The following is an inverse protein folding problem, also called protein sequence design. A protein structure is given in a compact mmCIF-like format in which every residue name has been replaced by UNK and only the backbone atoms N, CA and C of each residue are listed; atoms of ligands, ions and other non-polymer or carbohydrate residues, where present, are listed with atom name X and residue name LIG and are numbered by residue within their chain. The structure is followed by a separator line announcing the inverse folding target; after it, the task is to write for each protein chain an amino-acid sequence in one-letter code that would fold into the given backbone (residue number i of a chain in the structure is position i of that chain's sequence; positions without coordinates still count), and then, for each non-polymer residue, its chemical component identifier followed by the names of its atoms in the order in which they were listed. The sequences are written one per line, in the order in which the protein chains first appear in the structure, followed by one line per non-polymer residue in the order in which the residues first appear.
data_IF_914223300544
#
_entry.id   IF_914223300544
#
_cell.length_a   1.000
_cell.length_b   1.000
_cell.length_c   1.000
_cell.angle_alpha   90.00
_cell.angle_beta   90.00
_cell.angle_gamma   90.00
#
_symmetry.space_group_name_H-M   'P 1'
#
loop_
_entity.id
_entity.type
_entity.pdbx_description
1 polymer ?
#
# COMPACT_ATOMS: atom_id res chain seq x y z
N UNK A 1 17.04 -42.90 63.79
CA UNK A 1 17.25 -43.53 62.37
C UNK A 1 16.29 -42.56 61.95
N UNK A 2 15.92 -41.43 60.87
CA UNK A 2 16.19 -41.72 59.69
C UNK A 2 15.07 -42.40 58.72
N UNK A 3 14.29 -41.76 57.59
CA UNK A 3 14.38 -40.61 57.15
C UNK A 3 13.29 -39.69 56.58
N UNK A 4 13.42 -38.82 55.93
CA UNK A 4 12.30 -38.39 54.74
C UNK A 4 12.70 -38.42 53.40
N UNK A 5 11.90 -38.84 53.20
CA UNK A 5 11.40 -39.03 51.54
C UNK A 5 10.72 -38.92 50.95
N UNK A 6 10.41 -37.59 50.18
CA UNK A 6 9.45 -36.72 49.76
C UNK A 6 8.63 -37.53 48.29
N UNK A 7 7.39 -37.48 47.73
CA UNK A 7 6.85 -38.47 47.01
C UNK A 7 6.53 -37.29 46.05
N UNK A 8 7.21 -37.23 44.82
CA UNK A 8 7.25 -36.77 43.48
C UNK A 8 5.58 -37.18 42.81
N UNK A 9 4.74 -36.61 43.05
CA UNK A 9 3.46 -36.76 41.75
C UNK A 9 4.09 -35.66 40.57
N UNK A 10 4.80 -36.67 39.73
CA UNK A 10 4.51 -36.66 38.07
C UNK A 10 2.88 -36.41 37.45
N UNK A 11 2.60 -34.86 37.69
CA UNK A 11 1.42 -34.75 36.58
C UNK A 11 1.05 -34.97 35.86
N UNK A 12 0.80 -35.98 34.89
CA UNK A 12 1.05 -36.35 33.15
C UNK A 12 -0.11 -35.90 32.93
N UNK A 13 -0.62 -34.42 32.59
CA UNK A 13 -1.37 -34.31 31.83
C UNK A 13 -1.30 -34.56 30.30
N UNK A 14 -2.61 -34.93 29.73
CA UNK A 14 -2.91 -35.32 27.79
C UNK A 14 -3.13 -33.72 27.76
N UNK A 15 -1.75 -33.03 26.79
CA UNK A 15 -1.96 -32.01 25.96
C UNK A 15 -1.65 -32.93 24.66
N UNK A 16 -3.28 -33.26 24.98
CA UNK A 16 -3.34 -33.77 22.52
C UNK A 16 -4.12 -32.05 22.29
N UNK A 17 -2.81 -31.40 21.86
CA UNK A 17 -2.72 -29.84 21.18
C UNK A 17 -3.17 -30.65 19.98
N UNK A 18 -3.70 -30.17 19.13
CA UNK A 18 -4.23 -30.03 17.50
C UNK A 18 -3.08 -28.91 17.07
N UNK A 19 -1.86 -29.64 17.08
CA UNK A 19 -0.75 -28.89 16.72
C UNK A 19 -1.15 -28.78 14.98
N UNK A 20 -1.05 -27.86 14.49
CA UNK A 20 -1.16 -28.08 12.59
C UNK A 20 0.08 -28.46 12.57
N UNK A 21 0.16 -28.97 11.43
CA UNK A 21 1.96 -29.50 10.81
C UNK A 21 2.88 -28.46 11.18
N UNK A 22 2.46 -26.70 10.79
CA UNK A 22 2.92 -25.98 10.92
C UNK A 22 4.12 -25.48 12.30
N UNK A 23 2.91 -25.63 13.27
CA UNK A 23 3.59 -25.17 14.46
C UNK A 23 4.31 -26.58 14.95
N UNK A 24 4.51 -27.96 14.50
CA UNK A 24 5.24 -28.91 15.10
C UNK A 24 6.40 -28.79 14.25
N UNK A 25 6.66 -28.32 12.89
CA UNK A 25 7.92 -28.23 12.37
C UNK A 25 8.06 -26.63 12.82
N UNK A 26 7.75 -25.65 12.84
CA UNK A 26 8.39 -24.27 13.78
C UNK A 26 9.19 -24.97 15.33
N UNK A 27 8.23 -26.09 15.95
CA UNK A 27 9.01 -26.99 16.97
C UNK A 27 10.17 -27.34 16.92
N UNK A 28 10.35 -28.17 15.77
CA UNK A 28 11.60 -28.48 15.43
C UNK A 28 12.47 -28.15 14.84
N UNK A 29 12.12 -26.88 14.59
CA UNK A 29 13.32 -25.40 13.79
C UNK A 29 13.66 -24.86 15.26
N UNK A 30 12.77 -24.73 16.24
CA UNK A 30 13.08 -24.11 17.34
C UNK A 30 14.24 -24.97 18.33
N UNK A 31 14.03 -26.08 17.82
CA UNK A 31 15.12 -27.07 19.00
C UNK A 31 16.39 -27.46 18.07
N UNK A 32 16.19 -27.11 16.46
CA UNK A 32 17.92 -26.95 15.69
C UNK A 32 17.79 -28.53 15.14
N UNK A 33 16.39 -29.16 15.05
CA UNK A 33 16.64 -30.19 14.53
C UNK A 33 16.41 -30.43 13.03
N UNK A 34 15.64 -29.33 12.61
CA UNK A 34 15.71 -29.15 11.17
C UNK A 34 16.12 -27.50 10.77
N UNK A 35 16.68 -27.26 9.49
CA UNK A 35 16.90 -25.64 9.28
C UNK A 35 16.96 -25.96 7.60
N UNK A 36 17.14 -24.62 6.96
CA UNK A 36 17.30 -24.40 5.66
C UNK A 36 18.34 -25.26 4.55
N UNK A 37 19.34 -25.97 5.30
CA UNK A 37 20.51 -26.56 4.83
C UNK A 37 20.21 -27.99 5.63
N UNK A 38 19.68 -28.05 6.56
CA UNK A 38 19.58 -29.77 6.82
C UNK A 38 17.82 -30.10 7.69
N UNK A 39 17.74 -30.72 6.47
CA UNK A 39 16.37 -31.32 6.66
C UNK A 39 16.02 -32.71 6.24
N UNK A 40 17.22 -33.36 6.89
CA UNK A 40 17.52 -34.94 7.05
C UNK A 40 16.11 -35.53 7.70
N UNK A 41 15.84 -35.04 8.93
CA UNK A 41 15.15 -35.24 9.93
C UNK A 41 13.46 -35.18 9.43
N UNK A 42 13.29 -34.21 8.95
CA UNK A 42 11.83 -34.15 7.42
C UNK A 42 11.93 -35.03 6.87
N UNK A 43 13.04 -34.87 5.98
CA UNK A 43 12.97 -36.54 5.05
C UNK A 43 12.38 -37.80 5.73
N UNK A 44 13.50 -38.16 6.26
CA UNK A 44 13.27 -39.57 7.35
C UNK A 44 11.38 -39.65 8.18
N UNK A 45 11.62 -39.20 8.38
CA UNK A 45 9.88 -38.17 8.63
C UNK A 45 9.16 -38.79 7.43
N UNK A 46 9.07 -38.31 6.82
CA UNK A 46 8.17 -38.09 5.60
C UNK A 46 8.04 -39.15 4.60
N UNK A 47 9.77 -39.91 4.93
CA UNK A 47 9.56 -41.32 4.03
C UNK A 47 8.89 -41.95 5.05
N UNK A 48 8.87 -42.12 6.19
CA UNK A 48 7.62 -43.06 6.85
C UNK A 48 6.47 -42.62 7.31
N UNK A 49 6.08 -41.77 6.77
CA UNK A 49 4.78 -41.24 7.16
C UNK A 49 3.79 -40.87 5.92
N UNK A 50 4.52 -39.84 4.80
CA UNK A 50 3.79 -39.53 3.95
C UNK A 50 4.46 -39.43 2.93
N UNK A 51 5.27 -40.84 1.97
CA UNK A 51 6.09 -40.61 1.38
C UNK A 51 5.77 -40.10 -0.15
N UNK A 52 4.45 -39.38 -0.26
CA UNK A 52 4.35 -38.94 -1.56
C UNK A 52 4.73 -37.20 -1.73
N UNK A 53 5.01 -36.76 -0.13
CA UNK A 53 5.75 -35.17 -0.01
C UNK A 53 7.15 -35.72 -0.24
N UNK A 54 7.66 -36.35 -0.70
CA UNK A 54 9.64 -36.67 -0.55
C UNK A 54 9.75 -35.83 -1.97
N UNK A 55 9.02 -36.19 -3.06
CA UNK A 55 8.92 -35.43 -4.20
C UNK A 55 8.57 -33.68 -4.47
N UNK A 56 7.99 -33.57 -3.55
CA UNK A 56 8.24 -31.86 -3.31
C UNK A 56 9.41 -31.74 -2.64
N UNK A 57 9.68 -32.40 -1.40
CA UNK A 57 11.38 -31.97 -0.94
C UNK A 57 12.16 -31.99 -1.93
N UNK A 58 12.61 -33.20 -3.01
CA UNK A 58 13.32 -32.89 -3.78
C UNK A 58 13.46 -32.01 -5.11
N UNK A 59 12.42 -31.58 -5.28
CA UNK A 59 11.70 -30.76 -6.41
C UNK A 59 12.34 -29.14 -5.88
N UNK A 60 12.05 -29.01 -4.42
CA UNK A 60 12.90 -27.94 -3.61
C UNK A 60 14.10 -27.52 -3.51
N UNK A 61 15.05 -28.37 -3.33
CA UNK A 61 16.51 -28.80 -3.53
C UNK A 61 17.15 -28.55 -4.67
N UNK A 62 16.21 -29.24 -5.38
CA UNK A 62 16.69 -29.00 -7.29
C UNK A 62 16.84 -27.44 -7.17
N UNK A 63 15.80 -26.53 -7.10
CA UNK A 63 15.23 -25.47 -7.39
C UNK A 63 16.32 -24.67 -6.88
N UNK A 64 16.80 -24.60 -5.58
CA UNK A 64 17.82 -23.96 -4.55
C UNK A 64 18.86 -24.33 -5.44
N UNK A 65 19.24 -25.27 -5.74
CA UNK A 65 20.24 -25.28 -6.56
C UNK A 65 20.65 -24.67 -7.37
N UNK A 66 19.46 -24.81 -8.32
CA UNK A 66 19.81 -23.78 -9.44
C UNK A 66 19.59 -22.40 -9.62
N UNK A 67 19.01 -21.87 -8.30
CA UNK A 67 18.91 -20.57 -8.15
C UNK A 67 20.20 -20.20 -7.67
N UNK A 68 21.54 -21.00 -7.02
CA UNK A 68 22.72 -20.55 -6.79
C UNK A 68 23.56 -20.72 -7.67
N UNK A 69 23.32 -21.73 -8.61
CA UNK A 69 24.21 -21.72 -9.79
C UNK A 69 23.91 -20.41 -10.29
N UNK A 70 22.87 -20.17 -10.98
CA UNK A 70 22.53 -19.02 -11.58
C UNK A 70 22.66 -17.57 -11.01
N UNK A 71 22.96 -17.64 -9.65
CA UNK A 71 23.72 -16.66 -8.87
C UNK A 71 25.15 -16.40 -9.07
N UNK A 72 25.53 -17.04 -9.38
CA UNK A 72 27.37 -17.58 -9.57
C UNK A 72 27.53 -17.27 -11.06
N UNK A 73 26.96 -17.68 -12.34
CA UNK A 73 27.09 -16.67 -13.30
C UNK A 73 26.68 -15.90 -13.65
N UNK A 74 25.69 -14.81 -12.89
CA UNK A 74 25.32 -13.49 -12.96
C UNK A 74 27.09 -12.51 -12.73
N UNK A 75 27.44 -13.46 -11.78
CA UNK A 75 29.01 -12.09 -11.10
C UNK A 75 30.40 -12.79 -11.76
N UNK A 76 30.05 -13.19 -12.90
CA UNK A 76 31.41 -12.87 -14.02
C UNK A 76 32.39 -11.93 -13.79
N UNK A 77 34.01 -11.83 -13.91
CA UNK A 77 34.85 -10.49 -13.53
C UNK A 77 34.84 -9.89 -14.74
N UNK A 78 34.70 -10.67 -15.89
CA UNK A 78 34.74 -10.11 -17.18
C UNK A 78 33.26 -8.50 -17.29
N UNK A 79 32.45 -8.77 -16.82
CA UNK A 79 31.17 -8.11 -16.89
C UNK A 79 31.54 -6.69 -16.37
N UNK A 80 32.29 -6.54 -15.28
CA UNK A 80 32.55 -5.64 -14.01
C UNK A 80 33.36 -4.46 -14.75
N UNK A 81 34.74 -4.90 -15.82
CA UNK A 81 35.33 -3.90 -16.44
C UNK A 81 35.05 -3.42 -17.50
N UNK A 82 34.05 -3.80 -17.98
CA UNK A 82 33.20 -3.04 -19.37
C UNK A 82 32.12 -1.89 -18.71
N UNK A 83 31.68 -2.78 -17.51
CA UNK A 83 30.97 -1.40 -16.96
C UNK A 83 31.78 0.08 -15.98
N UNK A 84 33.04 -0.36 -16.01
CA UNK A 84 34.34 0.82 -15.54
C UNK A 84 34.76 1.22 -16.56
N UNK A 85 34.70 0.78 -18.56
CA UNK A 85 35.19 1.79 -19.17
C UNK A 85 34.12 2.80 -19.98
N UNK A 86 33.11 2.18 -19.98
CA UNK A 86 31.88 3.17 -20.20
C UNK A 86 31.03 4.39 -19.70
N UNK A 87 31.82 4.88 -18.50
CA UNK A 87 31.53 5.88 -17.76
C UNK A 87 32.30 7.35 -17.98
N UNK A 88 31.36 8.24 -18.54
CA UNK A 88 32.40 9.54 -18.49
C UNK A 88 33.04 10.59 -17.56
N UNK A 89 33.20 9.97 -16.40
CA UNK A 89 33.35 10.80 -15.20
C UNK A 89 34.61 10.58 -14.77
N UNK A 90 35.05 11.90 -14.40
CA UNK A 90 36.57 11.63 -14.02
C UNK A 90 36.34 12.35 -12.55
N UNK A 91 36.77 11.50 -11.15
CA UNK A 91 36.61 11.89 -9.80
C UNK A 91 37.88 12.86 -9.27
N UNK A 92 37.34 13.29 -8.98
CA UNK A 92 38.43 14.86 -8.27
C UNK A 92 38.28 14.33 -6.45
N UNK A 93 39.23 14.32 -6.17
CA UNK A 93 39.39 14.29 -4.50
C UNK A 93 39.82 15.39 -3.61
N UNK A 94 38.69 16.06 -2.97
CA UNK A 94 38.49 16.78 -2.11
C UNK A 94 38.60 16.74 -0.69
N UNK A 95 39.89 16.02 0.08
CA UNK A 95 39.39 15.37 1.12
C UNK A 95 38.47 14.01 1.09
N UNK A 96 37.62 14.20 2.44
CA UNK A 96 37.30 12.96 2.81
C UNK A 96 35.21 12.97 2.23
N UNK A 97 34.93 13.48 1.28
CA UNK A 97 34.42 13.77 0.35
C UNK A 97 34.18 13.61 -1.12
N UNK A 98 33.53 12.91 -1.44
CA UNK A 98 33.08 12.24 -3.00
C UNK A 98 32.08 13.15 -3.62
N UNK A 99 32.30 14.25 -4.86
CA UNK A 99 31.18 14.52 -5.32
C UNK A 99 31.26 14.23 -6.85
N UNK A 100 30.12 13.87 -7.24
CA UNK A 100 29.91 13.95 -8.82
C UNK A 100 30.40 15.37 -9.71
N UNK A 101 30.76 15.54 -10.59
CA UNK A 101 30.38 16.63 -11.52
C UNK A 101 30.99 16.07 -12.68
N UNK A 102 29.77 16.54 -13.45
CA UNK A 102 30.20 16.64 -14.95
C UNK A 102 31.08 17.65 -15.44
N UNK A 103 31.55 17.13 -16.80
CA UNK A 103 32.88 17.86 -17.40
C UNK A 103 32.84 19.13 -18.01
N UNK A 104 31.37 19.42 -18.07
CA UNK A 104 30.94 20.99 -18.97
C UNK A 104 30.95 21.85 -17.89
N UNK A 105 31.36 21.57 -16.62
CA UNK A 105 31.38 23.06 -15.57
C UNK A 105 32.38 23.60 -15.29
N UNK A 106 33.61 23.29 -16.22
CA UNK A 106 35.06 23.97 -16.16
C UNK A 106 35.51 24.53 -17.62
N UNK A 107 34.64 25.70 -17.61
CA UNK A 107 35.32 26.36 -19.07
C UNK A 107 34.88 27.82 -18.69
N UNK A 108 36.00 29.07 -18.82
CA UNK A 108 35.36 30.46 -18.04
C UNK A 108 34.97 30.87 -20.07
N UNK A 109 34.40 31.53 -19.98
CA UNK A 109 34.14 33.15 -20.25
C UNK A 109 33.16 33.12 -21.91
N UNK A 110 31.99 33.97 -21.77
CA UNK A 110 31.74 35.02 -22.69
C UNK A 110 31.12 34.43 -24.34
N UNK A 111 29.77 34.15 -24.25
CA UNK A 111 28.94 35.39 -25.45
C UNK A 111 27.28 35.31 -25.30
N UNK A 112 26.76 35.83 -25.40
CA UNK A 112 25.34 36.80 -26.37
C UNK A 112 24.22 35.05 -25.73
N UNK A 113 23.21 35.72 -25.66
CA UNK A 113 21.60 35.14 -25.26
C UNK A 113 21.50 34.16 -26.79
N UNK A 114 21.10 33.15 -26.55
CA UNK A 114 19.88 32.62 -27.56
C UNK A 114 19.05 31.55 -27.07
N UNK A 115 17.97 31.31 -26.77
CA UNK A 115 16.77 30.74 -25.62
C UNK A 115 17.06 29.12 -25.80
N UNK A 116 17.47 28.27 -24.87
CA UNK A 116 17.68 26.29 -25.40
C UNK A 116 16.67 26.35 -23.74
N UNK A 117 15.38 25.83 -24.04
CA UNK A 117 14.66 25.43 -22.99
C UNK A 117 15.37 24.12 -22.12
N UNK A 118 16.07 24.11 -20.72
CA UNK A 118 16.76 23.70 -19.89
C UNK A 118 15.03 22.86 -19.32
N UNK A 119 14.70 21.45 -19.72
CA UNK A 119 13.99 21.01 -19.43
C UNK A 119 14.47 20.41 -17.54
N UNK A 120 13.70 21.44 -17.27
CA UNK A 120 13.70 20.80 -15.20
C UNK A 120 12.88 20.01 -15.62
N UNK A 121 13.12 18.97 -14.67
CA UNK A 121 12.15 18.17 -14.13
C UNK A 121 11.27 18.36 -13.77
N UNK A 122 9.66 18.47 -13.93
CA UNK A 122 8.75 19.32 -12.66
C UNK A 122 8.89 17.80 -12.07
N UNK A 123 8.82 18.14 -10.67
CA UNK A 123 8.78 17.70 -9.45
C UNK A 123 6.95 17.51 -8.70
N UNK A 124 6.24 18.78 -9.06
CA UNK A 124 4.92 18.66 -8.39
C UNK A 124 4.05 17.99 -10.03
N UNK A 125 3.02 17.25 -9.84
CA UNK A 125 1.87 17.57 -10.57
C UNK A 125 1.39 18.51 -10.79
N UNK A 126 0.84 19.22 -12.32
CA UNK A 126 0.30 20.42 -12.83
C UNK A 126 -1.02 20.34 -11.98
N UNK A 127 -1.58 21.39 -11.02
CA UNK A 127 -2.95 21.26 -10.64
C UNK A 127 -3.95 22.98 -11.44
N UNK A 128 -3.40 23.92 -12.06
CA UNK A 128 -3.88 24.67 -12.52
C UNK A 128 -5.02 24.73 -13.71
N UNK A 129 -5.45 23.28 -14.07
CA UNK A 129 -5.97 23.35 -15.22
C UNK A 129 -7.70 23.89 -14.81
N UNK A 130 -8.20 23.66 -15.40
CA UNK A 130 -9.87 24.71 -15.71
C UNK A 130 -10.43 24.10 -14.89
N UNK A 131 -10.22 22.59 -14.28
CA UNK A 131 -10.84 22.78 -12.92
C UNK A 131 -10.27 21.56 -12.32
N UNK A 132 -10.25 21.33 -10.62
CA UNK A 132 -9.50 20.24 -9.76
C UNK A 132 -9.94 18.66 -10.59
N UNK A 133 -10.86 18.82 -10.90
CA UNK A 133 -11.71 17.04 -11.28
C UNK A 133 -13.01 16.96 -10.72
N UNK A 134 -13.19 15.20 -11.09
CA UNK A 134 -13.82 14.93 -10.11
C UNK A 134 -13.90 13.96 -9.20
N UNK A 135 -14.44 14.11 -7.92
CA UNK A 135 -14.49 13.25 -6.81
C UNK A 135 -16.01 12.04 -6.81
N UNK A 136 -15.85 11.30 -6.62
CA UNK A 136 -16.70 9.98 -7.10
C UNK A 136 -16.84 9.61 -5.30
N UNK A 137 -18.10 9.88 -4.16
CA UNK A 137 -17.97 9.06 -3.75
C UNK A 137 -19.34 8.15 -3.28
N UNK A 138 -18.77 6.97 -3.04
CA UNK A 138 -19.57 5.39 -2.79
C UNK A 138 -20.00 4.80 -1.86
N UNK A 139 -21.15 5.19 -0.80
CA UNK A 139 -21.15 5.12 0.29
C UNK A 139 -22.22 4.10 0.57
N UNK A 140 -21.77 2.75 0.69
CA UNK A 140 -22.92 1.50 0.79
C UNK A 140 -23.45 1.45 2.88
N UNK A 141 -24.64 2.05 3.03
CA UNK A 141 -25.12 1.79 4.13
C UNK A 141 -25.86 0.19 4.32
N UNK A 142 -26.53 -0.03 3.92
CA UNK A 142 -27.38 -0.96 4.00
C UNK A 142 -27.11 -2.22 3.52
N UNK A 143 -27.38 -3.57 3.53
CA UNK A 143 -27.09 -4.43 3.17
C UNK A 143 -27.73 -5.59 3.10
N UNK A 144 -28.28 -6.62 2.82
CA UNK A 144 -29.15 -7.57 3.12
C UNK A 144 -29.03 -8.99 3.61
N UNK A 145 -27.55 -9.14 4.29
CA UNK A 145 -27.13 -10.42 5.50
C UNK A 145 -26.23 -9.37 6.13
N UNK A 146 -25.58 -8.47 5.62
CA UNK A 146 -23.79 -8.55 6.77
C UNK A 146 -24.61 -6.58 7.53
N UNK A 147 -24.29 -6.67 8.56
CA UNK A 147 -24.27 -5.17 9.42
C UNK A 147 -24.69 -3.87 8.57
N UNK A 148 -25.77 -3.44 9.35
CA UNK A 148 -25.77 -1.78 9.09
C UNK A 148 -24.38 -0.65 8.86
N UNK A 149 -24.04 -0.06 8.43
CA UNK A 149 -22.95 0.52 8.20
C UNK A 149 -23.21 1.97 9.38
N UNK A 150 -23.84 2.13 10.18
CA UNK A 150 -24.24 2.81 10.87
C UNK A 150 -22.76 3.95 11.04
N UNK A 151 -22.86 5.32 10.76
CA UNK A 151 -22.07 6.06 11.22
C UNK A 151 -21.49 6.76 9.47
N UNK A 152 -21.18 5.78 8.41
CA UNK A 152 -20.86 5.89 7.28
C UNK A 152 -21.17 7.39 6.54
N UNK A 153 -22.75 7.78 6.95
CA UNK A 153 -22.69 9.24 6.40
C UNK A 153 -22.44 10.05 6.66
N UNK A 154 -21.78 10.17 7.81
CA UNK A 154 -20.75 11.23 8.53
C UNK A 154 -19.99 11.54 8.01
N UNK A 155 -18.97 10.50 7.31
CA UNK A 155 -17.57 10.03 6.44
C UNK A 155 -18.38 10.53 4.96
N UNK A 156 -18.93 10.34 4.44
CA UNK A 156 -19.65 10.47 3.37
C UNK A 156 -19.83 12.10 3.78
N UNK A 157 -20.44 12.65 4.28
CA UNK A 157 -20.46 14.01 3.85
C UNK A 157 -18.93 15.13 4.31
N UNK A 158 -18.30 14.16 5.39
CA UNK A 158 -16.72 14.77 5.40
C UNK A 158 -15.92 14.66 4.20
N UNK A 159 -16.11 13.27 3.30
CA UNK A 159 -15.36 13.61 2.15
C UNK A 159 -15.82 14.70 1.28
N UNK A 160 -17.32 14.62 0.95
CA UNK A 160 -18.15 15.78 0.70
C UNK A 160 -17.20 17.18 0.62
N UNK A 161 -17.46 17.72 1.98
CA UNK A 161 -17.12 18.65 1.82
C UNK A 161 -15.68 19.22 2.15
N UNK A 162 -14.78 18.49 1.84
CA UNK A 162 -13.93 18.68 1.96
C UNK A 162 -13.19 18.61 0.34
N UNK A 163 -13.58 17.72 0.09
CA UNK A 163 -13.30 17.22 -2.03
C UNK A 163 -13.93 18.60 -2.34
N UNK A 164 -15.63 19.23 -2.12
CA UNK A 164 -15.66 19.79 -3.00
C UNK A 164 -14.79 21.48 -2.44
N UNK A 165 -14.63 21.75 -0.88
CA UNK A 165 -13.41 22.83 -0.46
C UNK A 165 -12.49 23.24 -1.69
N UNK A 166 -11.64 21.73 -1.55
CA UNK A 166 -10.23 21.42 -2.75
C UNK A 166 -10.68 21.68 -4.15
N UNK A 167 -11.87 22.04 -4.55
CA UNK A 167 -12.66 22.39 -5.80
C UNK A 167 -12.92 21.28 -6.56
N UNK A 168 -13.27 20.15 -6.05
CA UNK A 168 -13.65 19.03 -6.80
C UNK A 168 -15.53 19.07 -7.06
N UNK A 169 -15.82 18.62 -8.44
CA UNK A 169 -17.02 18.15 -8.56
C UNK A 169 -17.45 17.13 -7.87
N UNK A 170 -18.21 17.02 -6.81
CA UNK A 170 -18.39 16.07 -5.98
C UNK A 170 -19.88 15.61 -6.05
N UNK A 171 -19.66 13.85 -6.63
CA UNK A 171 -20.72 13.08 -7.13
C UNK A 171 -20.87 12.03 -5.81
N UNK A 172 -22.16 11.87 -5.24
CA UNK A 172 -22.46 11.02 -4.02
C UNK A 172 -23.49 9.76 -4.56
N UNK A 173 -22.88 8.59 -4.03
CA UNK A 173 -23.69 7.22 -4.55
C UNK A 173 -24.33 6.87 -3.38
N UNK A 174 -25.39 6.19 -3.11
CA UNK A 174 -25.68 5.95 -1.74
C UNK A 174 -25.94 4.08 -2.08
N UNK A 175 -25.61 2.98 -1.35
CA UNK A 175 -26.24 1.96 -1.37
C UNK A 175 -26.45 1.37 -2.68
N UNK A 176 -24.90 1.64 -3.76
CA UNK A 176 -24.63 1.27 -4.72
C UNK A 176 -24.72 -0.97 -4.92
N UNK A 177 -25.45 -1.28 -5.82
CA UNK A 177 -25.23 -2.38 -6.32
C UNK A 177 -24.19 -2.71 -7.18
N UNK A 178 -23.40 -3.77 -7.31
CA UNK A 178 -22.54 -4.25 -8.45
C UNK A 178 -22.84 -3.70 -9.82
N UNK A 179 -23.87 -3.98 -9.96
CA UNK A 179 -24.39 -3.33 -11.74
C UNK A 179 -24.22 -2.10 -11.80
N UNK A 180 -25.30 -1.12 -11.00
CA UNK A 180 -24.78 0.27 -10.40
C UNK A 180 -23.40 0.62 -10.27
N UNK A 181 -22.60 -0.09 -9.59
CA UNK A 181 -21.12 0.31 -9.92
C UNK A 181 -20.47 0.36 -10.87
N UNK A 182 -20.56 -0.50 -12.08
CA UNK A 182 -20.06 -1.02 -13.32
C UNK A 182 -20.64 0.34 -14.25
N UNK A 183 -22.14 0.67 -13.54
CA UNK A 183 -22.64 1.77 -14.87
C UNK A 183 -21.54 3.42 -14.22
N UNK A 184 -21.65 3.33 -12.96
CA UNK A 184 -20.64 4.22 -12.71
C UNK A 184 -19.38 4.30 -12.99
N UNK A 185 -18.44 3.21 -13.47
CA UNK A 185 -17.19 3.15 -13.56
C UNK A 185 -17.09 3.75 -14.81
N UNK A 186 -18.00 2.73 -15.89
CA UNK A 186 -17.84 3.45 -17.43
C UNK A 186 -18.09 4.61 -17.43
N UNK A 187 -19.17 5.23 -16.93
CA UNK A 187 -19.59 6.98 -16.91
C UNK A 187 -18.24 7.60 -16.74
N UNK A 188 -17.52 7.54 -15.67
CA UNK A 188 -16.49 8.16 -15.07
C UNK A 188 -15.13 7.98 -16.03
N UNK A 189 -14.94 6.38 -16.34
CA UNK A 189 -14.12 6.09 -17.40
C UNK A 189 -13.73 6.85 -18.65
N UNK A 190 -15.31 7.31 -19.51
CA UNK A 190 -15.07 7.77 -20.37
C UNK A 190 -15.68 9.39 -20.14
N UNK A 191 -14.94 10.06 -19.32
CA UNK A 191 -15.80 11.21 -19.07
C UNK A 191 -15.24 12.37 -19.57
N UNK A 192 -15.70 13.09 -20.56
CA UNK A 192 -15.00 14.26 -21.28
C UNK A 192 -14.47 15.19 -20.57
N UNK A 193 -14.78 15.83 -19.56
CA UNK A 193 -14.21 16.55 -18.80
C UNK A 193 -12.71 16.01 -18.03
N UNK A 194 -11.99 14.91 -18.16
CA UNK A 194 -11.09 14.59 -17.06
C UNK A 194 -9.93 15.26 -18.46
N UNK A 195 -10.29 15.57 -19.20
CA UNK A 195 -9.28 16.06 -20.23
C UNK A 195 -8.59 17.83 -19.88
N UNK A 196 -9.73 18.74 -19.20
CA UNK A 196 -9.46 20.03 -18.81
C UNK A 196 -9.18 19.54 -16.93
N UNK A 197 -9.50 18.36 -16.41
CA UNK A 197 -9.28 18.24 -14.75
C UNK A 197 -7.49 17.84 -14.50
N UNK A 198 -7.65 18.16 -13.38
CA UNK A 198 -5.95 18.40 -12.78
C UNK A 198 -5.81 16.71 -12.28
N UNK A 199 -6.73 16.05 -11.63
CA UNK A 199 -6.88 14.71 -11.02
C UNK A 199 -8.11 14.56 -11.06
N UNK A 200 -8.13 12.82 -10.53
CA UNK A 200 -9.29 11.91 -10.24
C UNK A 200 -9.38 11.54 -8.90
N UNK A 201 -10.71 11.89 -8.20
CA UNK A 201 -10.62 11.27 -6.90
C UNK A 201 -11.68 9.86 -7.01
N UNK A 202 -11.58 8.71 -6.26
CA UNK A 202 -12.33 7.51 -5.81
C UNK A 202 -12.60 7.45 -4.44
N UNK A 203 -13.48 7.60 -3.84
CA UNK A 203 -13.50 7.45 -2.65
C UNK A 203 -14.64 5.93 -2.46
N UNK A 204 -14.91 4.97 -1.37
CA UNK A 204 -15.20 3.77 -0.86
C UNK A 204 -15.34 3.49 0.48
N UNK A 205 -16.73 3.63 0.50
CA UNK A 205 -16.99 3.38 2.02
C UNK A 205 -18.35 2.33 2.18
N UNK A 206 -17.44 1.26 2.38
CA UNK A 206 -18.44 -0.02 2.14
C UNK A 206 -17.82 -1.03 3.50
N UNK A 207 -18.52 -2.40 3.60
CA UNK A 207 -17.34 -3.70 3.75
C UNK A 207 -16.52 -4.10 2.52
N UNK A 208 -15.57 -4.85 3.20
CA UNK A 208 -14.50 -5.21 2.52
C UNK A 208 -14.09 -6.73 3.19
N UNK A 209 -12.93 -7.26 2.41
CA UNK A 209 -12.23 -8.53 2.83
C UNK A 209 -11.03 -8.78 1.65
N UNK A 210 -9.88 -9.01 2.40
CA UNK A 210 -8.53 -8.80 1.31
C UNK A 210 -8.77 -8.64 0.23
N UNK A 211 -8.16 -6.70 -0.49
CA UNK A 211 -8.25 -6.70 -1.38
C UNK A 211 -9.41 -6.33 -2.31
N UNK A 212 -10.36 -6.39 -1.53
CA UNK A 212 -11.62 -6.53 -2.32
C UNK A 212 -13.17 -5.32 -1.24
N UNK A 213 -13.93 -5.20 -2.20
CA UNK A 213 -15.03 -4.36 -1.40
C UNK A 213 -16.55 -4.69 -1.44
N UNK A 214 -17.28 -4.80 -0.98
CA UNK A 214 -18.89 -5.01 -1.52
C UNK A 214 -19.84 -4.43 -1.97
N UNK A 215 -20.21 -4.94 -2.75
CA UNK A 215 -21.29 -3.93 -2.84
C UNK A 215 -22.91 -3.58 -2.42
N UNK A 216 -23.56 -3.02 -2.31
CA UNK A 216 -24.93 -2.77 -1.41
C UNK A 216 -25.80 -4.32 -1.65
N UNK A 217 -25.72 -5.10 -3.12
CA UNK A 217 -26.09 -6.27 -3.18
C UNK A 217 -24.67 -7.62 -2.60
N UNK A 218 -24.14 -7.00 -1.99
CA UNK A 218 -23.18 -8.12 -1.30
C UNK A 218 -22.05 -9.15 -1.90
N UNK A 219 -22.03 -8.34 -3.85
CA UNK A 219 -20.95 -9.01 -4.56
C UNK A 219 -20.39 -8.15 -4.04
N UNK A 220 -18.87 -9.34 -4.03
CA UNK A 220 -17.58 -9.02 -3.75
C UNK A 220 -16.35 -8.49 -5.01
N UNK A 221 -16.26 -7.37 -4.76
CA UNK A 221 -15.40 -6.67 -6.38
C UNK A 221 -14.10 -6.56 -6.01
N UNK A 222 -13.01 -6.86 -6.38
CA UNK A 222 -11.62 -6.46 -6.36
C UNK A 222 -11.25 -4.79 -6.71
N UNK A 223 -10.79 -4.66 -5.49
CA UNK A 223 -10.11 -2.96 -5.76
C UNK A 223 -9.59 -2.91 -6.65
N UNK A 224 -8.59 -3.64 -7.28
CA UNK A 224 -7.51 -3.44 -8.50
C UNK A 224 -8.63 -3.47 -9.63
N UNK A 225 -9.65 -4.04 -10.11
CA UNK A 225 -10.57 -4.01 -10.91
C UNK A 225 -11.40 -3.01 -11.08
N UNK A 226 -11.64 -2.30 -10.21
CA UNK A 226 -12.22 -0.53 -10.13
C UNK A 226 -11.28 -0.39 -10.39
N UNK A 227 -9.50 0.15 -10.00
CA UNK A 227 -8.92 0.83 -10.60
C UNK A 227 -8.57 0.87 -12.04
N UNK A 228 -8.41 -0.43 -12.08
CA UNK A 228 -7.94 -1.09 -13.76
C UNK A 228 -8.75 0.16 -15.17
N UNK A 229 -10.29 0.26 -14.77
CA UNK A 229 -11.15 1.78 -15.53
C UNK A 229 -10.69 2.44 -15.78
N UNK A 230 -9.23 2.69 -14.90
CA UNK A 230 -8.99 4.64 -14.80
C UNK A 230 -7.13 4.79 -15.31
N UNK A 231 -6.81 3.05 -15.27
CA UNK A 231 -5.06 3.31 -16.10
C UNK A 231 -4.99 4.27 -17.32
N UNK A 232 -4.18 4.73 -17.70
CA UNK A 232 -3.76 5.60 -18.82
C UNK A 232 -4.54 4.84 -20.19
N UNK A 233 -4.36 4.00 -20.68
CA UNK A 233 -4.79 2.99 -21.72
C UNK A 233 -6.32 2.82 -21.15
N UNK A 234 -7.32 2.90 -20.39
CA UNK A 234 -8.57 2.79 -20.48
C UNK A 234 -9.45 3.93 -19.99
N UNK A 235 -8.56 5.02 -19.48
CA UNK A 235 -9.21 6.52 -19.79
C UNK A 235 -7.62 6.95 -19.99
N UNK A 236 -7.84 7.59 -20.76
CA UNK A 236 -6.38 8.32 -21.70
C UNK A 236 -6.87 9.78 -20.96
N UNK A 237 -7.62 10.54 -20.62
CA UNK A 237 -8.17 11.63 -20.05
C UNK A 237 -7.33 11.73 -19.05
N UNK A 238 -7.09 10.46 -18.20
CA UNK A 238 -6.12 10.63 -17.19
C UNK A 238 -4.71 10.77 -17.27
N UNK A 239 -4.46 10.28 -18.11
CA UNK A 239 -2.91 9.79 -18.29
C UNK A 239 -2.28 10.83 -18.09
N UNK A 240 -1.40 10.75 -17.48
CA UNK A 240 -0.12 12.06 -16.28
C UNK A 240 -0.57 12.56 -15.25
N UNK A 241 -2.19 12.06 -14.76
CA UNK A 241 -2.69 12.77 -13.88
C UNK A 241 -2.73 11.92 -12.56
N UNK A 242 -2.75 12.36 -11.41
CA UNK A 242 -3.19 11.54 -10.34
C UNK A 242 -4.51 10.79 -10.10
N UNK A 243 -4.49 9.65 -9.68
CA UNK A 243 -5.99 8.79 -9.83
C UNK A 243 -5.80 8.67 -8.26
N UNK A 244 -6.83 9.48 -7.49
CA UNK A 244 -7.02 8.79 -5.99
C UNK A 244 -7.80 8.28 -5.57
N UNK A 245 -7.24 6.76 -4.95
CA UNK A 245 -8.52 6.06 -4.36
C UNK A 245 -8.28 6.46 -2.75
N UNK A 246 -9.65 6.52 -1.99
CA UNK A 246 -9.72 6.09 -0.45
C UNK A 246 -10.92 5.25 -0.15
N UNK A 247 -10.04 4.13 -0.07
CA UNK A 247 -11.45 2.91 0.67
C UNK A 247 -11.22 2.82 2.15
N UNK A 248 -12.42 2.95 2.66
CA UNK A 248 -12.74 2.76 3.97
C UNK A 248 -13.51 1.27 3.86
N UNK A 249 -12.59 0.35 3.90
CA UNK A 249 -13.34 -0.91 4.13
C UNK A 249 -12.61 -1.91 5.11
N UNK A 250 -13.18 -2.98 5.23
CA UNK A 250 -11.96 -3.91 6.40
C UNK A 250 -11.72 -4.85 5.37
N UNK A 251 -10.11 -4.91 5.68
CA UNK A 251 -9.53 -5.92 4.70
C UNK A 251 -9.27 -7.20 5.44
N UNK A 252 -9.83 -7.62 6.32
CA UNK A 252 -9.48 -9.12 6.99
C UNK A 252 -10.35 -9.20 8.58
N UNK A 253 -9.95 -10.20 9.16
CA UNK A 253 -11.01 -10.28 10.63
C UNK A 253 -10.13 -9.96 11.31
N UNK A 254 -9.02 -9.90 10.97
CA UNK A 254 -8.40 -9.72 13.01
C UNK A 254 -8.36 -8.37 13.30
N UNK A 255 -7.86 -8.26 14.21
CA UNK A 255 -7.65 -6.80 15.24
C UNK A 255 -6.16 -6.71 15.74
N UNK A 256 -5.27 -5.75 15.32
CA UNK A 256 -4.44 -5.38 15.38
C UNK A 256 -3.90 -5.10 17.14
N UNK A 257 -3.20 -6.08 17.42
CA UNK A 257 -3.08 -5.79 18.93
C UNK A 257 -1.22 -4.93 19.45
N UNK A 258 -1.31 -4.53 19.96
CA UNK A 258 -0.35 -3.45 20.83
C UNK A 258 0.68 -4.63 21.23
N UNK A 259 1.68 -4.10 20.66
CA UNK A 259 3.33 -4.91 20.99
C UNK A 259 3.88 -4.00 21.16
N UNK A 260 4.90 -4.33 22.44
CA UNK A 260 5.88 -3.36 23.00
C UNK A 260 7.27 -4.10 22.45
N UNK A 261 7.86 -3.07 21.46
CA UNK A 261 9.01 -3.39 21.11
C UNK A 261 9.86 -3.77 21.67
N UNK A 262 10.58 -5.11 21.23
CA UNK A 262 12.01 -5.38 21.44
C UNK A 262 12.22 -6.15 19.55
N UNK A 263 13.54 -5.23 19.11
CA UNK A 263 13.55 -5.27 17.85
C UNK A 263 14.54 -6.42 17.89
N UNK A 264 13.95 -7.37 16.28
CA UNK A 264 14.48 -8.25 15.49
C UNK A 264 13.20 -8.28 14.31
N UNK A 265 14.23 -7.73 13.03
CA UNK A 265 12.96 -7.96 11.87
C UNK A 265 13.66 -9.04 10.70
N UNK A 266 12.72 -9.94 10.53
CA UNK A 266 12.89 -10.64 9.07
C UNK A 266 11.08 -11.00 8.32
N UNK A 267 10.81 -10.14 7.18
CA UNK A 267 9.35 -10.73 6.92
C UNK A 267 9.20 -10.50 5.67
N UNK A 268 8.67 -12.14 5.24
CA UNK A 268 8.91 -13.10 3.99
C UNK A 268 8.35 -12.22 2.70
N UNK A 269 9.13 -11.95 1.40
CA UNK A 269 8.95 -11.94 -0.03
C UNK A 269 7.43 -11.62 -0.82
N UNK A 270 7.00 -9.88 -0.81
CA UNK A 270 6.24 -9.95 -1.87
C UNK A 270 6.74 -9.71 -3.43
N UNK A 271 6.81 -11.23 -4.25
CA UNK A 271 6.96 -10.82 -5.33
C UNK A 271 6.34 -10.22 -6.58
N UNK A 272 7.42 -9.17 -6.80
CA UNK A 272 6.60 -8.42 -8.15
C UNK A 272 7.61 -8.82 -9.40
N UNK A 273 7.05 -9.00 -10.95
CA UNK A 273 7.35 -9.66 -11.79
C UNK A 273 8.38 -8.52 -12.17
N UNK A 274 9.67 -8.83 -13.48
CA UNK A 274 10.05 -7.48 -13.77
C UNK A 274 9.96 -6.59 -14.33
N UNK A 275 10.17 -4.98 -14.70
CA UNK A 275 9.74 -4.04 -16.15
C UNK A 275 11.08 -3.88 -16.76
N UNK A 276 10.69 -4.19 -18.16
CA UNK A 276 11.92 -2.95 -18.49
C UNK A 276 10.72 -1.81 -18.83
N UNK A 277 11.90 -0.49 -19.63
CA UNK A 277 11.24 0.36 -19.58
C UNK A 277 10.73 0.64 -20.25
N UNK A 278 9.32 1.27 -19.59
CA UNK A 278 7.87 1.77 -20.45
C UNK A 278 7.02 2.49 -19.24
N UNK A 279 6.53 3.38 -19.30
CA UNK A 279 5.79 3.82 -17.80
C UNK A 279 4.71 2.92 -17.85
N UNK A 280 4.92 2.36 -16.27
CA UNK A 280 3.61 1.06 -16.06
C UNK A 280 2.50 1.45 -16.15
N UNK A 281 1.49 0.85 -16.86
CA UNK A 281 0.16 0.27 -16.91
C UNK A 281 -0.69 1.24 -15.95
N UNK A 282 -0.21 1.09 -14.44
CA UNK A 282 -0.72 1.61 -13.38
C UNK A 282 -0.09 2.70 -12.60
N UNK A 283 0.55 3.64 -14.10
CA UNK A 283 1.11 4.78 -13.59
C UNK A 283 0.46 6.23 -12.73
N UNK A 284 0.80 6.71 -12.00
CA UNK A 284 -0.34 7.88 -11.05
C UNK A 284 -1.33 7.87 -10.40
N UNK A 285 -1.58 6.54 -10.15
CA UNK A 285 -2.25 6.25 -8.72
C UNK A 285 -1.94 6.06 -7.22
N UNK A 286 -2.83 6.27 -6.31
CA UNK A 286 -2.50 6.61 -5.04
C UNK A 286 -3.51 5.63 -4.51
N UNK A 287 -3.76 4.69 -4.06
CA UNK A 287 -4.36 3.76 -3.56
C UNK A 287 -4.21 3.84 -1.49
N UNK A 288 -5.20 4.80 -0.99
CA UNK A 288 -5.29 5.38 0.72
C UNK A 288 -6.25 4.07 1.21
N UNK A 289 -5.78 2.92 1.73
CA UNK A 289 -6.28 1.88 2.81
C UNK A 289 -6.86 2.23 3.89
N UNK A 290 -7.62 2.35 4.47
CA UNK A 290 -7.98 2.72 5.73
C UNK A 290 -7.53 1.43 7.20
N UNK A 291 -6.82 0.48 6.83
CA UNK A 291 -6.02 -0.18 7.55
C UNK A 291 -5.54 -1.16 6.05
N UNK A 292 -4.62 -1.90 6.99
CA UNK A 292 -3.55 -2.88 6.57
C UNK A 292 -4.48 -4.25 5.91
N UNK A 293 -4.18 -4.77 4.80
CA UNK A 293 -4.33 -6.32 4.58
C UNK A 293 -4.58 -7.42 5.59
N UNK A 294 -5.64 -8.00 5.74
CA UNK A 294 -5.58 -8.85 7.19
C UNK A 294 -6.57 -8.54 8.00
N UNK A 295 -6.41 -6.86 8.29
CA UNK A 295 -7.18 -5.96 9.49
C UNK A 295 -8.73 -5.43 9.48
N UNK A 296 -9.59 -5.37 10.73
CA UNK A 296 -10.16 -4.55 10.70
C UNK A 296 -10.56 -3.12 10.66
N UNK A 297 -11.25 -2.30 9.78
CA UNK A 297 -11.49 -0.94 10.36
C UNK A 297 -12.13 -0.36 11.19
N UNK A 298 -12.07 0.07 12.17
CA UNK A 298 -12.75 0.66 13.16
C UNK A 298 -13.99 1.99 13.04
N UNK A 299 -15.01 2.09 13.10
CA UNK A 299 -15.88 2.72 13.20
C UNK A 299 -16.16 3.14 14.71
N UNK A 300 -16.66 4.63 14.55
CA UNK A 300 -17.87 5.27 15.55
C UNK A 300 -19.38 5.43 15.01
N UNK A 301 -20.39 4.94 15.71
CA UNK A 301 -21.43 4.94 15.23
C UNK A 301 -21.79 6.32 14.98
N UNK A 302 -21.26 7.23 15.55
CA UNK A 302 -21.71 8.28 15.02
C UNK A 302 -20.85 10.03 14.91
N UNK A 303 -19.73 9.27 14.86
CA UNK A 303 -19.13 10.62 14.59
C UNK A 303 -18.00 9.57 13.43
N UNK A 304 -18.56 8.49 12.85
CA UNK A 304 -18.20 8.21 11.59
C UNK A 304 -15.97 7.07 11.93
N UNK A 305 -15.40 7.24 11.03
CA UNK A 305 -14.39 5.89 10.84
C UNK A 305 -13.23 6.64 11.19
N UNK A 306 -12.08 6.42 12.35
CA UNK A 306 -11.12 7.03 12.38
C UNK A 306 -10.41 7.40 11.04
N UNK A 307 -10.19 6.80 10.26
CA UNK A 307 -9.61 7.12 8.73
C UNK A 307 -9.83 8.28 8.53
N UNK A 308 -11.69 8.45 7.94
CA UNK A 308 -11.93 9.35 6.91
C UNK A 308 -11.84 10.85 8.04
N UNK A 309 -12.09 10.51 9.31
CA UNK A 309 -12.00 11.62 9.84
C UNK A 309 -10.83 12.08 9.92
N UNK A 310 -10.09 11.39 10.10
CA UNK A 310 -8.58 12.58 10.38
C UNK A 310 -8.13 12.66 8.51
N UNK A 311 -8.09 12.06 8.24
CA UNK A 311 -8.07 12.42 6.19
C UNK A 311 -8.58 13.61 6.35
N UNK A 312 -10.29 13.95 6.95
CA UNK A 312 -10.56 15.20 6.65
C UNK A 312 -9.67 16.43 7.35
N UNK A 313 -9.55 15.96 8.52
CA UNK A 313 -9.31 16.92 9.40
C UNK A 313 -7.71 17.37 8.96
N UNK A 314 -6.79 16.73 8.41
CA UNK A 314 -5.20 16.52 8.18
C UNK A 314 -5.14 17.46 6.75
N UNK A 315 -6.80 16.81 5.80
CA UNK A 315 -6.77 18.06 4.29
C UNK A 315 -6.57 19.44 5.29
N UNK A 316 -7.63 19.22 5.98
CA UNK A 316 -7.89 20.89 6.30
C UNK A 316 -6.88 21.86 6.96
N UNK A 317 -6.09 21.26 7.77
CA UNK A 317 -4.75 21.85 8.50
C UNK A 317 -3.48 21.91 7.70
N UNK A 318 -3.33 21.01 6.74
CA UNK A 318 -2.11 20.77 6.00
C UNK A 318 -2.18 21.28 5.01
N UNK A 319 -3.18 21.09 3.90
CA UNK A 319 -3.20 21.73 2.45
C UNK A 319 -3.25 23.56 2.48
N UNK A 320 -3.33 24.11 3.12
CA UNK A 320 -3.31 25.42 3.10
C UNK A 320 -1.59 25.93 3.85
N UNK A 321 -1.16 25.08 4.04
CA UNK A 321 0.48 24.81 4.95
C UNK A 321 1.55 24.26 3.23
N UNK A 322 0.56 24.10 2.25
CA UNK A 322 1.19 23.45 1.04
C UNK A 322 2.05 22.38 1.18
N UNK A 323 1.47 21.27 2.28
CA UNK A 323 1.78 20.05 2.22
C UNK A 323 1.44 18.76 1.20
N UNK A 324 2.75 18.05 0.78
CA UNK A 324 2.44 17.31 -0.33
C UNK A 324 1.03 16.21 0.13
N UNK A 325 0.39 15.49 -0.81
CA UNK A 325 -0.62 14.90 -0.12
C UNK A 325 0.21 13.70 0.48
N UNK A 326 1.55 12.82 0.44
CA UNK A 326 1.85 11.95 1.16
C UNK A 326 2.32 12.13 2.40
N UNK A 327 2.87 13.23 2.75
CA UNK A 327 3.07 13.65 4.31
C UNK A 327 1.74 14.23 4.52
N UNK A 328 0.54 14.58 4.24
CA UNK A 328 -0.62 14.70 4.77
C UNK A 328 -1.29 13.26 4.70
N UNK A 329 -0.55 12.37 4.28
CA UNK A 329 -1.32 10.75 4.57
C UNK A 329 -0.28 10.34 5.80
N UNK A 330 0.88 10.59 5.53
CA UNK A 330 1.97 10.28 7.32
C UNK A 330 1.00 10.78 8.37
N UNK A 331 0.74 12.11 8.29
CA UNK A 331 0.32 12.47 9.63
C UNK A 331 -0.97 11.67 9.95
N UNK A 332 -1.99 11.24 8.63
CA UNK A 332 -3.29 10.31 9.19
C UNK A 332 -3.20 9.07 9.56
N UNK A 333 -1.56 8.58 9.15
CA UNK A 333 -1.52 7.31 9.60
C UNK A 333 -0.77 7.85 10.77
N UNK A 334 0.01 8.48 11.56
CA UNK A 334 0.12 8.81 12.82
C UNK A 334 -0.83 9.25 13.80
N UNK A 335 -2.11 10.07 13.26
CA UNK A 335 -3.00 10.20 14.51
C UNK A 335 -3.80 8.15 14.52
N UNK A 336 -4.10 8.22 13.46
CA UNK A 336 -5.10 6.58 13.14
C UNK A 336 -4.06 5.66 14.11
N UNK A 337 -3.32 5.30 14.67
CA UNK A 337 -2.39 4.33 14.79
C UNK A 337 -1.94 4.89 16.56
N UNK A 338 -2.37 6.47 16.87
CA UNK A 338 -2.53 6.63 18.47
C UNK A 338 -4.03 6.54 18.92
N UNK A 339 -4.73 6.60 18.37
CA UNK A 339 -6.22 6.43 18.28
C UNK A 339 -6.64 5.07 19.25
N UNK A 340 -7.23 4.78 19.58
CA UNK A 340 -8.01 3.94 20.29
C UNK A 340 -6.79 3.37 21.81
N UNK A 341 -7.79 2.35 22.92
CA UNK A 341 -6.94 1.94 23.76
C UNK A 341 -6.34 0.62 23.56
N UNK A 342 -6.72 -0.62 23.75
CA UNK A 342 -5.92 -2.42 23.48
C UNK A 342 -5.97 -2.49 21.95
N UNK A 343 -6.89 -1.62 21.13
CA UNK A 343 -7.08 -1.99 19.86
C UNK A 343 -6.67 -1.04 18.98
N UNK A 344 -5.58 -1.53 17.69
CA UNK A 344 -5.00 -0.66 17.24
C UNK A 344 -5.83 -0.42 16.07
N UNK A 345 -5.02 0.59 14.72
CA UNK A 345 -5.61 0.44 13.45
C UNK A 345 -4.20 1.45 12.72
N UNK A 346 -3.53 1.00 11.89
CA UNK A 346 -2.77 1.81 10.99
C UNK A 346 -2.81 1.54 8.89
N UNK A 347 -3.76 2.91 9.12
CA UNK A 347 -3.81 3.01 7.57
C UNK A 347 -2.46 2.70 6.83
N UNK A 348 -2.74 2.15 4.85
CA UNK A 348 -1.90 2.07 4.35
C UNK A 348 -2.10 2.69 3.35
N UNK A 349 -0.95 3.26 2.57
CA UNK A 349 -1.09 4.08 1.27
C UNK A 349 -0.16 3.17 0.58
N UNK A 350 -0.90 2.86 -0.71
CA UNK A 350 -0.12 2.75 -1.81
C UNK A 350 0.11 3.44 -3.06
N UNK A 351 1.38 3.93 -3.56
CA UNK A 351 1.22 4.62 -4.32
C UNK A 351 1.96 3.91 -5.89
N UNK A 352 1.86 4.95 -6.83
CA UNK A 352 2.83 4.55 -8.34
C UNK A 352 2.91 6.37 -8.63
N UNK A 353 2.94 7.24 -7.91
CA UNK A 353 2.79 8.71 -7.96
C UNK A 353 4.27 9.06 -8.55
N UNK A 354 4.38 9.95 -9.56
CA UNK A 354 5.72 10.13 -9.94
C UNK A 354 5.86 10.89 -9.57
N UNK A 355 5.35 12.23 -9.17
CA UNK A 355 5.53 13.67 -9.07
C UNK A 355 4.79 13.86 -7.58
N UNK A 356 5.15 15.21 -6.59
CA UNK A 356 4.30 15.13 -5.35
C UNK A 356 2.31 15.96 -6.07
N UNK A 357 2.08 15.36 -5.44
CA UNK A 357 0.77 16.08 -5.85
C UNK A 357 0.44 16.98 -4.26
N UNK A 358 0.28 18.45 -4.70
CA UNK A 358 0.33 19.28 -3.63
C UNK A 358 -1.14 20.28 -4.36
N UNK A 359 -2.18 20.46 -3.17
CA UNK A 359 -3.25 20.75 -3.89
C UNK A 359 -2.98 22.84 -3.65
N UNK A 360 -3.35 23.23 -4.85
CA UNK A 360 -3.44 24.47 -4.38
C UNK A 360 -4.32 24.45 -3.40
N UNK A 361 -4.34 25.97 -2.55
CA UNK A 361 -5.16 26.38 -1.22
C UNK A 361 -6.57 27.02 -1.97
N UNK A 362 -7.31 26.46 -1.15
CA UNK A 362 -8.63 27.26 -1.85
C UNK A 362 -9.00 28.56 -1.30
N UNK A 363 -9.64 29.74 -2.01
CA UNK A 363 -9.58 31.04 -1.66
C UNK A 363 -10.81 31.07 -0.55
N UNK A 364 -11.60 30.06 -0.23
CA UNK A 364 -12.45 30.01 0.88
C UNK A 364 -11.85 29.09 2.19
N UNK A 365 -12.25 29.78 2.93
CA UNK A 365 -12.07 28.78 4.82
C UNK A 365 -12.25 27.29 4.83
N UNK A 366 -11.45 26.64 5.28
CA UNK A 366 -11.67 25.06 4.90
C UNK A 366 -13.22 24.94 6.17
N UNK A 367 -14.12 23.64 5.52
CA UNK A 367 -14.82 23.37 6.06
C UNK A 367 -14.64 23.69 7.82
N UNK A 368 -15.95 23.71 8.60
CA UNK A 368 -16.17 23.67 10.14
C UNK A 368 -16.19 22.08 10.18
N UNK A 369 -15.10 22.19 11.59
CA UNK A 369 -15.16 20.41 11.94
C UNK A 369 -16.37 20.28 12.68
N UNK A 370 -17.05 18.75 12.23
CA UNK A 370 -18.18 18.03 12.80
C UNK A 370 -18.13 18.03 14.53
N UNK A 371 -18.58 18.51 15.00
CA UNK A 371 -18.80 18.45 16.48
C UNK A 371 -19.79 17.04 16.70
#
# INVERSE_FOLDING_TARGET
MNERIISRQVNVTPLILLQTSLSFLEHLEKQAKIDADDLTLLENLCKTVAPHLMRKIEKYKREKKEAEQKRKELLSASDINQIRQALPAVFLFLGDQVTLVSREMLRPSAYSLTSGTSTKEETVYRMDRKHRGYCVVINNQNFTSLSKRQGTDKDAECLKHVFQWLGFNVDMWVDVTKKCLDEVLQRYKSHPDHADGDCFVFCILTHGQFGAVYSSDEALIPIREIMSHFTAQQCPGLANKPKLFFIQACQGEEIQSSVSIEADAVNPELVQPPLRDSVPVEADFLLGLATVPGYVSFRHKTEGSWYIQSLYNYLKQLVPRHEDLLSILTAVNNDVSRRGGTKKQIPQPFFTLRKKVIFPVPLREPPESFH
#
